data_IF_908799869574
#
_entry.id   IF_908799869574
#
_cell.length_a   1.000
_cell.length_b   1.000
_cell.length_c   1.000
_cell.angle_alpha   90.00
_cell.angle_beta   90.00
_cell.angle_gamma   90.00
#
_symmetry.space_group_name_H-M   'P 1'
#
loop_
_entity.id
_entity.type
_entity.pdbx_description
1 polymer ?
#
# COMPACT_ATOMS: atom_id res chain seq x y z
N UNK A 1 -5.68 -13.71 8.09
CA UNK A 1 -4.76 -12.86 7.47
C UNK A 1 -3.60 -13.51 6.77
N UNK A 2 -2.40 -13.89 6.81
CA UNK A 2 -1.66 -14.83 5.88
C UNK A 2 -2.18 -15.46 4.44
N UNK A 3 -3.55 -16.01 4.70
CA UNK A 3 -4.15 -16.70 3.85
C UNK A 3 -4.48 -15.78 2.30
N UNK A 4 -4.86 -14.58 2.91
CA UNK A 4 -5.48 -13.09 1.78
C UNK A 4 -4.00 -13.19 1.36
N UNK A 5 -2.59 -12.72 1.71
CA UNK A 5 -1.81 -12.54 0.85
C UNK A 5 -0.98 -13.62 0.00
N UNK A 6 -1.23 -14.91 0.39
CA UNK A 6 -1.00 -15.56 -0.64
C UNK A 6 -2.02 -15.72 -1.87
N UNK A 7 -2.81 -15.73 -1.48
CA UNK A 7 -4.34 -16.15 -2.79
C UNK A 7 -3.81 -14.19 -3.22
N UNK A 8 -3.62 -13.45 -2.95
CA UNK A 8 -3.37 -11.93 -3.60
C UNK A 8 -2.19 -12.27 -4.61
N UNK A 9 -0.97 -12.22 -4.09
CA UNK A 9 0.20 -13.13 -4.90
C UNK A 9 0.51 -12.98 -6.44
N UNK A 10 -0.44 -14.37 -6.70
CA UNK A 10 -0.37 -14.42 -8.21
C UNK A 10 -1.67 -13.57 -8.82
N UNK A 11 -2.43 -12.91 -8.29
CA UNK A 11 -3.25 -12.38 -8.92
C UNK A 11 -2.63 -10.54 -9.33
N UNK A 12 -2.10 -10.38 -8.41
CA UNK A 12 -1.17 -8.70 -8.30
C UNK A 12 -0.38 -9.17 -9.01
N UNK A 13 0.66 -9.79 -9.65
CA UNK A 13 1.56 -10.35 -10.55
C UNK A 13 0.62 -10.34 -12.30
N UNK A 14 -0.43 -10.91 -11.93
CA UNK A 14 -0.94 -10.94 -13.42
C UNK A 14 -1.53 -9.48 -13.77
N UNK A 15 -1.90 -8.99 -12.72
CA UNK A 15 -2.61 -7.24 -12.98
C UNK A 15 -1.28 -6.70 -13.55
N UNK A 16 0.25 -6.52 -12.92
CA UNK A 16 1.32 -6.24 -12.91
C UNK A 16 2.05 -6.68 -14.57
N UNK A 17 1.37 -7.58 -15.04
CA UNK A 17 2.38 -8.07 -16.45
C UNK A 17 1.01 -7.54 -17.30
N UNK A 18 -0.28 -7.76 -16.78
CA UNK A 18 -1.14 -6.73 -17.79
C UNK A 18 -1.17 -5.54 -17.99
N UNK A 19 -0.70 -4.92 -16.83
CA UNK A 19 -0.40 -3.12 -16.90
C UNK A 19 0.78 -2.56 -17.06
N UNK A 20 1.58 -3.51 -17.72
CA UNK A 20 3.29 -3.27 -18.19
C UNK A 20 2.85 -3.49 -19.33
N UNK A 21 1.86 -3.60 -19.79
CA UNK A 21 1.57 -3.61 -21.31
C UNK A 21 0.42 -2.31 -21.74
N UNK A 22 0.24 -1.43 -20.93
CA UNK A 22 -0.69 -0.58 -20.69
C UNK A 22 -0.09 0.93 -19.94
N UNK A 23 -1.19 2.03 -19.66
CA UNK A 23 -0.52 2.74 -18.65
C UNK A 23 -1.49 2.25 -16.76
N UNK A 24 0.32 2.21 -16.69
CA UNK A 24 0.29 1.37 -15.18
C UNK A 24 -0.41 2.15 -13.87
N UNK A 25 0.03 3.50 -14.40
CA UNK A 25 -1.01 4.74 -13.50
C UNK A 25 -2.30 4.92 -13.71
N UNK A 26 -3.05 4.32 -14.55
CA UNK A 26 -4.37 4.30 -14.53
C UNK A 26 -4.78 3.11 -13.83
N UNK A 27 -4.11 2.25 -14.13
CA UNK A 27 -4.73 0.72 -13.75
C UNK A 27 -4.41 0.52 -12.16
N UNK A 28 -3.12 1.09 -11.69
CA UNK A 28 -3.22 2.00 -10.73
C UNK A 28 -4.30 2.43 -9.45
N UNK A 29 -4.90 3.42 -9.79
CA UNK A 29 -6.09 4.46 -10.09
C UNK A 29 -7.32 3.76 -9.30
N UNK A 30 -7.51 2.11 -10.83
CA UNK A 30 -8.73 1.75 -10.90
C UNK A 30 -8.40 0.77 -9.77
N UNK A 31 -7.88 0.36 -9.59
CA UNK A 31 -7.46 -1.29 -8.56
C UNK A 31 -7.51 -0.32 -7.32
N UNK A 32 -6.98 0.92 -6.72
CA UNK A 32 -6.78 1.33 -5.62
C UNK A 32 -8.61 2.14 -5.40
N UNK A 33 -9.13 2.48 -6.22
CA UNK A 33 -10.51 3.01 -6.07
C UNK A 33 -11.47 1.36 -6.06
N UNK A 34 -11.21 0.10 -6.38
CA UNK A 34 -12.30 -0.88 -6.69
C UNK A 34 -11.75 -1.40 -4.94
N UNK A 35 -10.23 -1.41 -4.38
CA UNK A 35 -9.91 -1.70 -3.28
C UNK A 35 -10.67 -0.70 -1.95
N UNK A 36 -10.88 0.54 -2.17
CA UNK A 36 -11.13 1.31 -1.54
C UNK A 36 -12.99 0.99 -1.23
N UNK A 37 -13.46 0.97 -2.53
CA UNK A 37 -14.88 -0.04 -2.53
C UNK A 37 -15.46 -1.08 -1.78
N UNK A 38 -14.90 -2.31 -2.52
CA UNK A 38 -14.52 -3.57 -1.30
C UNK A 38 -14.13 -3.83 0.11
N UNK A 39 -13.38 -2.54 0.49
CA UNK A 39 -12.89 -2.30 2.00
C UNK A 39 -14.38 -1.60 2.83
N UNK A 40 -15.16 -1.42 2.13
CA UNK A 40 -16.40 -0.96 2.65
C UNK A 40 -17.34 -1.98 2.80
N UNK A 41 -17.58 -2.04 4.06
CA UNK A 41 -18.43 -3.20 4.98
C UNK A 41 -19.71 -3.76 4.58
N UNK A 42 -20.46 -2.98 4.01
CA UNK A 42 -21.88 -3.31 3.21
C UNK A 42 -21.59 -4.05 1.96
N UNK A 43 -20.52 -3.83 1.48
CA UNK A 43 -20.10 -4.24 0.27
C UNK A 43 -19.29 -5.95 0.57
N UNK A 44 -18.73 -5.57 1.42
CA UNK A 44 -18.56 -7.15 1.81
C UNK A 44 -19.48 -8.11 2.49
N UNK A 45 -20.41 -7.52 3.34
CA UNK A 45 -21.68 -8.35 3.30
C UNK A 45 -22.23 -8.40 1.96
N UNK A 46 -22.42 -8.07 1.22
CA UNK A 46 -23.42 -8.08 -0.16
C UNK A 46 -22.16 -9.33 -1.02
N UNK A 47 -21.46 -9.20 -0.55
CA UNK A 47 -19.99 -10.47 -1.66
C UNK A 47 -19.92 -11.53 -1.17
N UNK A 48 -19.61 -11.59 0.58
CA UNK A 48 -20.11 -12.88 0.80
C UNK A 48 -21.32 -13.72 0.98
N UNK A 49 -22.44 -12.69 0.75
CA UNK A 49 -23.93 -13.73 0.60
C UNK A 49 -23.99 -14.49 -0.56
N UNK A 50 -24.30 -15.95 0.17
CA UNK A 50 -24.24 -16.83 -1.21
C UNK A 50 -25.49 -16.84 -1.68
N UNK A 51 -26.73 -15.91 -1.58
CA UNK A 51 -27.91 -15.52 -2.45
C UNK A 51 -27.57 -14.59 -3.20
N UNK A 52 -26.56 -13.81 -3.65
CA UNK A 52 -25.99 -12.76 -4.23
C UNK A 52 -25.15 -13.37 -5.67
N UNK A 53 -25.74 -13.56 -7.02
CA UNK A 53 -24.89 -13.76 -7.98
C UNK A 53 -23.84 -12.86 -8.39
N UNK A 54 -22.02 -13.40 -8.86
CA UNK A 54 -21.55 -12.74 -9.28
C UNK A 54 -21.87 -11.88 -9.99
N UNK A 55 -22.97 -12.09 -11.28
CA UNK A 55 -23.09 -10.84 -12.18
C UNK A 55 -23.85 -9.70 -11.73
N UNK A 56 -24.11 -10.06 -10.21
CA UNK A 56 -25.05 -8.60 -9.58
C UNK A 56 -23.83 -8.15 -8.62
N UNK A 57 -22.75 -8.84 -8.09
CA UNK A 57 -22.05 -7.96 -7.63
C UNK A 57 -21.23 -6.96 -8.62
N UNK A 58 -21.05 -7.73 -9.80
CA UNK A 58 -19.94 -7.37 -10.92
C UNK A 58 -21.03 -6.04 -11.18
N UNK A 59 -22.33 -5.62 -11.87
CA UNK A 59 -23.05 -5.22 -11.51
C UNK A 59 -23.09 -3.77 -10.79
N UNK A 60 -23.26 -4.09 -9.73
CA UNK A 60 -22.95 -2.79 -8.95
C UNK A 60 -21.83 -2.37 -8.66
N UNK A 61 -20.63 -2.68 -8.91
CA UNK A 61 -19.54 -2.53 -8.74
C UNK A 61 -19.17 -1.52 -10.06
N UNK A 62 -19.53 -1.82 -10.88
CA UNK A 62 -19.71 -1.32 -12.54
C UNK A 62 -21.28 -0.08 -12.73
N UNK A 63 -21.81 -0.17 -11.83
CA UNK A 63 -22.92 0.73 -11.71
C UNK A 63 -22.38 2.22 -11.17
N UNK A 64 -21.30 1.64 -10.14
CA UNK A 64 -20.79 2.91 -9.05
C UNK A 64 -20.49 4.47 -9.71
N UNK A 65 -20.79 5.65 -9.52
CA UNK A 65 -20.83 6.81 -10.55
C UNK A 65 -18.93 7.20 -10.20
N UNK A 66 -18.35 7.47 -10.95
CA UNK A 66 -17.03 7.73 -10.65
C UNK A 66 -15.96 6.31 -11.24
N UNK A 67 -16.41 5.38 -11.38
CA UNK A 67 -15.78 3.74 -11.85
C UNK A 67 -15.51 3.65 -13.07
N UNK A 68 -14.71 4.39 -13.73
CA UNK A 68 -14.32 4.04 -15.22
C UNK A 68 -13.25 2.84 -15.29
N UNK A 69 -13.25 1.97 -15.97
CA UNK A 69 -12.60 0.56 -15.57
C UNK A 69 -12.22 0.33 -17.10
N UNK A 70 -11.13 0.12 -17.05
CA UNK A 70 -10.06 -0.15 -18.01
C UNK A 70 -10.68 -2.13 -18.24
N UNK A 71 -10.87 -3.03 -19.52
CA UNK A 71 -11.37 -4.01 -19.96
C UNK A 71 -10.47 -4.73 -18.82
N UNK A 72 -9.49 -4.45 -18.99
CA UNK A 72 -8.45 -5.58 -17.99
C UNK A 72 -8.99 -5.59 -16.55
N UNK A 73 -8.95 -4.28 -15.62
CA UNK A 73 -8.98 -4.31 -14.47
C UNK A 73 -10.54 -4.62 -14.18
N UNK A 74 -11.38 -4.91 -15.15
CA UNK A 74 -12.97 -5.48 -15.35
C UNK A 74 -12.73 -7.09 -15.19
N UNK A 75 -11.77 -7.43 -16.20
CA UNK A 75 -11.92 -9.04 -16.19
C UNK A 75 -10.77 -9.52 -14.52
N UNK A 76 -10.56 -8.51 -14.22
CA UNK A 76 -10.08 -8.94 -13.32
C UNK A 76 -10.80 -9.11 -12.06
N UNK A 77 -11.62 -8.23 -11.89
CA UNK A 77 -12.99 -8.11 -10.61
C UNK A 77 -13.77 -9.54 -11.20
N UNK A 78 -14.30 -9.72 -12.52
CA UNK A 78 -14.87 -10.95 -13.00
C UNK A 78 -14.23 -11.95 -12.41
N UNK A 79 -12.91 -12.18 -12.75
CA UNK A 79 -12.25 -13.77 -12.33
C UNK A 79 -12.14 -13.41 -10.36
N UNK A 80 -12.25 -12.27 -9.64
CA UNK A 80 -12.54 -12.18 -8.08
C UNK A 80 -13.66 -12.49 -7.94
N UNK A 81 -14.74 -12.17 -8.55
CA UNK A 81 -16.01 -12.27 -7.62
C UNK A 81 -16.51 -13.92 -8.54
N UNK A 82 -15.71 -14.75 -9.05
CA UNK A 82 -16.43 -15.67 -10.08
C UNK A 82 -15.64 -16.64 -8.92
N UNK A 83 -14.21 -15.95 -8.25
CA UNK A 83 -13.07 -17.17 -7.92
C UNK A 83 -14.04 -17.26 -6.10
N UNK A 84 -15.07 -15.87 -5.72
CA UNK A 84 -15.44 -15.73 -4.57
C UNK A 84 -14.17 -14.54 -3.77
N UNK A 85 -13.13 -14.16 -4.62
CA UNK A 85 -11.96 -13.81 -3.84
C UNK A 85 -12.15 -12.27 -3.49
N UNK A 86 -13.50 -11.52 -3.36
CA UNK A 86 -13.47 -10.26 -3.13
C UNK A 86 -12.79 -9.61 -1.99
N UNK A 87 -12.90 -10.12 -0.89
CA UNK A 87 -12.40 -9.97 0.10
C UNK A 87 -10.34 -9.91 0.32
N UNK A 88 -9.92 -10.35 -1.01
CA UNK A 88 -8.48 -10.58 -1.24
C UNK A 88 -8.15 -9.23 -2.09
N UNK A 89 -9.20 -8.22 -2.40
CA UNK A 89 -9.23 -7.28 -3.39
C UNK A 89 -8.22 -6.00 -2.72
N UNK A 90 -8.23 -5.56 -1.43
CA UNK A 90 -7.18 -4.51 -0.90
C UNK A 90 -6.15 -5.27 -1.06
N UNK A 91 -5.88 -6.39 -0.59
CA UNK A 91 -4.77 -7.41 -0.15
C UNK A 91 -3.87 -6.91 -1.92
N UNK A 92 -4.54 -7.06 -2.63
CA UNK A 92 -4.32 -7.42 -4.38
C UNK A 92 -3.81 -5.81 -4.51
N UNK A 93 -4.91 -4.97 -4.34
CA UNK A 93 -4.20 -3.45 -4.17
C UNK A 93 -3.07 -3.10 -3.82
N UNK A 94 -2.25 -3.25 -2.37
CA UNK A 94 -1.31 -3.33 -1.60
C UNK A 94 -0.21 -3.69 -2.50
N UNK A 95 -0.70 -5.21 -2.78
CA UNK A 95 1.16 -5.50 -3.09
C UNK A 95 1.25 -5.45 -4.56
N UNK A 96 -0.38 -5.00 -5.50
CA UNK A 96 0.41 -4.14 -6.93
C UNK A 96 0.80 -2.87 -6.69
N UNK A 97 0.33 -2.33 -6.06
CA UNK A 97 1.27 -0.82 -5.66
C UNK A 97 2.66 -1.06 -4.98
N UNK A 98 3.49 -2.25 -4.08
CA UNK A 98 4.78 -2.57 -4.00
C UNK A 98 5.34 -3.19 -5.43
N UNK A 99 4.62 -3.79 -6.38
CA UNK A 99 5.54 -3.98 -7.51
C UNK A 99 5.59 -2.89 -8.40
N UNK A 100 4.88 -1.84 -8.01
CA UNK A 100 4.77 -0.69 -9.66
C UNK A 100 5.94 -0.14 -8.88
N UNK A 101 5.72 0.29 -7.26
CA UNK A 101 7.16 1.22 -6.92
C UNK A 101 8.40 0.55 -6.89
N UNK A 102 8.45 -0.96 -7.06
CA UNK A 102 9.67 -1.32 -7.24
C UNK A 102 9.98 -1.79 -8.59
N UNK A 103 9.11 -1.52 -9.46
CA UNK A 103 9.45 -1.30 -11.11
C UNK A 103 9.28 -0.22 -11.50
N UNK A 104 9.17 1.02 -10.91
CA UNK A 104 9.17 2.61 -11.24
C UNK A 104 10.70 2.88 -10.29
N UNK A 105 11.15 2.09 -9.82
CA UNK A 105 12.87 1.94 -8.78
C UNK A 105 12.34 3.08 -7.33
N UNK A 106 11.45 3.16 -7.17
CA UNK A 106 10.71 4.19 -6.20
C UNK A 106 10.36 3.44 -4.84
N UNK A 107 11.14 3.77 -3.59
CA UNK A 107 10.65 3.45 -2.51
C UNK A 107 10.06 3.95 -1.69
N UNK A 108 9.31 3.55 -0.91
CA UNK A 108 8.03 3.77 0.39
C UNK A 108 8.38 4.06 1.79
N UNK A 109 9.44 5.31 1.82
CA UNK A 109 10.17 5.78 3.01
C UNK A 109 9.07 5.92 4.43
N UNK A 110 8.94 4.97 5.13
CA UNK A 110 7.62 5.93 6.53
C UNK A 110 8.87 6.41 7.71
N UNK A 111 8.06 8.15 7.64
CA UNK A 111 9.32 8.66 8.67
C UNK A 111 8.28 8.52 10.41
N UNK A 112 8.55 7.98 10.97
CA UNK A 112 7.86 8.42 11.91
C UNK A 112 9.20 9.71 12.72
N UNK A 113 7.93 10.65 13.46
CA UNK A 113 8.15 11.60 13.91
C UNK A 113 7.40 12.28 15.36
N UNK A 114 8.09 11.90 15.95
CA UNK A 114 7.63 12.79 17.14
C UNK A 114 7.22 13.91 17.34
N UNK A 115 7.58 14.56 15.90
CA UNK A 115 6.46 15.95 16.59
C UNK A 115 6.33 16.25 14.93
N UNK A 116 5.38 17.35 14.50
CA UNK A 116 5.15 17.17 13.57
C UNK A 116 6.33 18.32 12.64
N UNK A 117 6.42 17.44 11.43
CA UNK A 117 7.58 18.43 10.53
C UNK A 117 7.17 19.16 9.82
N UNK A 118 7.74 20.69 9.41
CA UNK A 118 7.72 21.56 8.91
C UNK A 118 8.01 20.93 7.27
N UNK A 119 7.52 21.63 6.50
CA UNK A 119 7.63 20.99 4.54
C UNK A 119 9.10 21.06 4.25
N UNK A 120 9.68 22.21 4.75
CA UNK A 120 11.25 22.25 4.29
C UNK A 120 12.04 21.43 4.60
N UNK A 121 11.54 20.81 6.28
CA UNK A 121 12.62 19.93 7.01
C UNK A 121 12.04 18.17 6.50
N UNK A 122 11.19 18.17 5.72
CA UNK A 122 10.55 17.17 5.22
C UNK A 122 11.15 16.84 4.03
N UNK A 123 11.54 18.30 3.10
CA UNK A 123 12.25 17.86 1.64
C UNK A 123 13.87 18.05 1.62
N UNK A 124 14.35 18.43 3.25
CA UNK A 124 15.57 17.91 2.91
C UNK A 124 15.87 16.89 3.66
N UNK A 125 14.99 16.05 4.89
CA UNK A 125 14.91 14.62 5.09
C UNK A 125 14.99 13.79 3.44
N UNK A 126 14.07 14.33 2.65
CA UNK A 126 13.82 13.47 1.45
C UNK A 126 15.08 13.46 0.51
N UNK A 127 15.81 14.77 0.01
CA UNK A 127 17.00 14.74 -0.63
C UNK A 127 17.80 14.58 0.14
N UNK A 128 18.39 13.96 1.84
CA UNK A 128 19.09 13.23 2.45
C UNK A 128 19.23 11.80 1.91
N UNK A 129 17.46 11.59 1.94
CA UNK A 129 17.53 10.06 2.08
C UNK A 129 17.81 9.41 0.46
N UNK A 130 17.34 10.42 -0.39
CA UNK A 130 17.56 10.15 -1.58
C UNK A 130 18.86 10.14 -2.33
N UNK A 131 19.67 10.85 -1.76
CA UNK A 131 20.87 10.77 -2.02
C UNK A 131 21.61 9.21 -1.22
N UNK A 132 20.95 8.91 0.13
CA UNK A 132 21.88 7.56 0.84
C UNK A 132 21.29 6.43 0.11
N UNK A 133 20.28 6.23 0.02
CA UNK A 133 19.66 4.90 -1.22
C UNK A 133 19.64 5.41 -2.72
N UNK A 134 20.16 6.52 -3.50
CA UNK A 134 20.52 6.68 -4.75
C UNK A 134 19.05 5.62 -5.32
N UNK A 135 17.70 6.34 -5.14
CA UNK A 135 16.20 6.29 -5.38
C UNK A 135 15.47 6.89 -5.31
N UNK A 136 14.47 7.42 -6.00
CA UNK A 136 13.28 8.66 -5.32
C UNK A 136 12.49 7.65 -4.71
N UNK A 137 11.89 8.46 -3.68
CA UNK A 137 11.94 8.14 -2.31
C UNK A 137 10.35 8.64 -2.31
N UNK A 138 9.38 8.11 -2.14
CA UNK A 138 7.88 8.38 -1.85
C UNK A 138 7.92 8.15 0.22
N UNK A 139 8.10 9.67 0.82
CA UNK A 139 8.07 9.46 2.01
C UNK A 139 6.36 9.34 2.51
N UNK A 140 6.26 8.96 3.47
CA UNK A 140 4.80 8.79 4.25
C UNK A 140 5.32 9.24 5.67
N UNK A 141 4.55 10.37 6.14
CA UNK A 141 5.19 10.80 7.47
C UNK A 141 3.88 10.80 8.22
N UNK A 142 4.30 10.03 9.80
CA UNK A 142 3.61 9.48 10.43
C UNK A 142 4.01 10.09 11.78
N UNK A 143 3.17 10.70 12.93
CA UNK A 143 3.43 11.29 13.69
C UNK A 143 3.41 10.73 15.15
N UNK A 144 3.79 10.11 15.79
CA UNK A 144 3.83 9.01 16.96
C UNK A 144 4.26 9.66 17.80
N UNK A 145 4.00 10.19 18.98
CA UNK A 145 4.25 10.88 20.18
C UNK A 145 5.26 9.95 21.01
N UNK A 146 4.90 8.50 21.02
CA UNK A 146 5.79 7.91 21.97
C UNK A 146 6.82 7.85 21.53
N UNK A 147 7.25 8.53 20.62
CA UNK A 147 9.27 8.94 20.34
C UNK A 147 9.07 10.21 21.67
N UNK A 148 10.30 9.59 22.75
CA UNK A 148 10.33 10.81 23.12
C UNK A 148 11.17 13.01 22.62
N UNK A 149 11.69 12.30 21.14
CA UNK A 149 12.50 13.01 20.24
C UNK A 149 12.92 11.95 19.31
N UNK A 150 13.59 12.62 18.14
CA UNK A 150 13.99 12.26 17.42
C UNK A 150 12.85 11.73 16.09
N UNK A 151 13.77 11.15 15.12
CA UNK A 151 13.34 11.20 13.91
C UNK A 151 13.19 9.36 13.40
N UNK A 152 12.44 8.47 13.54
CA UNK A 152 12.75 6.86 12.72
C UNK A 152 12.10 6.75 11.28
N UNK A 153 12.80 6.63 10.69
CA UNK A 153 12.73 6.37 9.04
C UNK A 153 12.96 4.71 8.35
N UNK A 154 11.88 3.87 8.07
CA UNK A 154 11.65 2.74 7.85
C UNK A 154 11.72 3.20 5.94
N UNK A 155 12.99 2.43 5.58
CA UNK A 155 12.94 2.27 3.81
C UNK A 155 13.36 1.09 3.28
N UNK A 156 12.02 0.53 2.95
CA UNK A 156 11.56 -0.97 3.01
C UNK A 156 11.74 -1.44 3.89
N UNK A 157 13.23 -2.67 4.05
CA UNK A 157 13.37 -3.82 5.42
C UNK A 157 14.96 -2.51 6.12
N UNK A 158 15.05 -1.57 5.26
CA UNK A 158 16.33 -0.67 6.58
C UNK A 158 15.42 0.42 7.36
N UNK A 159 15.52 -0.09 8.49
CA UNK A 159 15.27 0.93 9.35
C UNK A 159 16.29 2.09 10.45
N UNK A 160 16.21 3.00 9.85
CA UNK A 160 17.00 4.24 10.54
C UNK A 160 16.43 4.46 12.03
N UNK A 161 17.12 4.28 12.64
CA UNK A 161 16.16 5.22 14.19
C UNK A 161 17.50 5.74 14.24
N UNK A 162 17.11 7.45 14.65
CA UNK A 162 18.14 8.52 15.10
C UNK A 162 17.13 9.33 16.12
N UNK A 163 16.15 8.01 16.93
CA UNK A 163 15.49 8.41 18.35
C UNK A 163 15.97 8.66 19.57
N UNK A 164 15.77 9.76 20.04
CA UNK A 164 16.80 9.64 21.60
C UNK A 164 16.53 8.65 22.54
N UNK A 165 15.48 7.88 22.40
CA UNK A 165 14.82 6.84 22.65
C UNK A 165 16.20 5.42 22.63
N UNK A 166 16.25 5.06 21.34
CA UNK A 166 17.14 4.20 20.95
C UNK A 166 18.42 4.71 21.52
N UNK A 167 19.26 6.02 21.57
CA UNK A 167 20.64 6.64 21.78
C UNK A 167 20.29 6.06 23.57
N UNK A 168 19.12 6.60 24.47
CA UNK A 168 19.00 6.37 25.97
C UNK A 168 19.23 4.82 25.96
N UNK A 169 18.75 3.84 25.28
CA UNK A 169 18.45 2.89 25.49
C UNK A 169 20.02 1.78 24.66
N UNK A 170 20.80 2.19 24.28
CA UNK A 170 21.98 2.00 23.58
C UNK A 170 23.13 2.19 24.84
N UNK A 171 23.05 4.09 25.62
CA UNK A 171 23.74 3.56 26.71
C UNK A 171 23.76 3.21 28.08
N UNK A 172 21.88 2.73 28.58
CA UNK A 172 21.99 2.19 29.40
C UNK A 172 22.31 0.91 29.21
N UNK A 173 22.22 -0.01 27.62
CA UNK A 173 22.59 -1.30 27.61
C UNK A 173 24.43 -1.36 27.56
N UNK A 174 25.34 -0.21 27.03
CA UNK A 174 26.52 -0.25 27.52
C UNK A 174 26.50 0.06 28.86
N UNK A 175 26.45 0.73 29.91
CA UNK A 175 26.30 0.65 31.22
C UNK A 175 26.00 -1.01 32.12
N UNK A 176 25.40 -1.67 31.27
CA UNK A 176 24.59 -3.02 32.00
C UNK A 176 25.83 -3.79 31.79
N UNK A 177 26.33 -3.76 30.51
CA UNK A 177 27.47 -4.79 30.10
C UNK A 177 29.00 -4.62 31.08
#
# INVERSE_FOLDING_TARGET
>A
MAELATIARPYAQAVFEAARTGDMNQWAAEVDTLAAIAAQPQLREFADNPKVAPTQVLEVFTSMPGVTLSEGVRNLLRTLIENGRLAALPEIATQFRALKNAHSGVVDAKVYSAFPIDNAQLADLMSSLERRFGRKLIASVEVEPELIGGVRVVVGDEVLDTSVKARLERMKAALVA
#
